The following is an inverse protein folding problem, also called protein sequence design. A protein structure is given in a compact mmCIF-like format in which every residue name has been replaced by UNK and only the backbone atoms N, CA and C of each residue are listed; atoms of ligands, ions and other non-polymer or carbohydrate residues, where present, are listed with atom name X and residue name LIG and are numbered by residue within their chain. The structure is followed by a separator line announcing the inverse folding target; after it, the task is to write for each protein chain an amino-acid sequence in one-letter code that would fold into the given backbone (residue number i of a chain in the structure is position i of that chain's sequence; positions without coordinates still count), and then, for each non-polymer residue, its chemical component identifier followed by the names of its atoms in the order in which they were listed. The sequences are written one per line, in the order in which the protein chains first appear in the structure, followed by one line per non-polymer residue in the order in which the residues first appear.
data_IF_953563383183
#
_entry.id   IF_953563383183
#
_cell.length_a   1.000
_cell.length_b   1.000
_cell.length_c   1.000
_cell.angle_alpha   90.00
_cell.angle_beta   90.00
_cell.angle_gamma   90.00
#
_symmetry.space_group_name_H-M   'P 1'
#
loop_
_entity.id
_entity.type
_entity.pdbx_description
1 polymer ?
#
# COMPACT_ATOMS: atom_id res chain seq x y z
N UNK A 1 1.03 3.15 3.57
CA UNK A 1 -0.35 2.66 4.18
C UNK A 1 -0.67 4.33 4.49
N UNK A 2 -1.63 4.64 4.24
CA UNK A 2 -2.12 5.44 4.88
C UNK A 2 -3.69 4.69 5.64
N UNK A 3 -4.14 5.00 6.39
CA UNK A 3 -5.89 5.23 6.52
C UNK A 3 -6.22 6.67 6.68
N UNK A 4 -7.04 7.30 6.04
CA UNK A 4 -7.42 8.59 6.33
C UNK A 4 -9.03 8.89 6.97
N UNK A 5 -9.22 9.22 8.04
CA UNK A 5 -10.71 9.81 8.65
C UNK A 5 -11.13 10.46 8.00
N UNK A 6 -10.41 11.58 7.91
CA UNK A 6 -10.70 12.73 7.16
C UNK A 6 -11.71 12.57 5.79
N UNK A 7 -10.82 11.78 4.96
CA UNK A 7 -11.65 11.47 3.75
C UNK A 7 -12.28 10.07 3.42
N UNK A 8 -12.40 9.25 4.08
CA UNK A 8 -12.89 7.71 4.53
C UNK A 8 -12.23 6.78 3.66
N UNK A 9 -10.81 6.83 3.44
CA UNK A 9 -10.34 6.03 2.53
C UNK A 9 -9.46 5.43 3.23
N UNK A 10 -8.61 4.12 2.83
CA UNK A 10 -7.35 3.29 3.18
C UNK A 10 -6.68 3.08 1.64
N UNK A 11 -5.21 3.28 1.66
CA UNK A 11 -4.31 3.38 0.60
C UNK A 11 -3.37 1.97 1.18
N UNK A 12 -3.69 0.82 0.63
CA UNK A 12 -3.17 -0.55 0.82
C UNK A 12 -2.18 -0.48 0.03
N UNK A 13 -0.64 -0.29 0.74
CA UNK A 13 0.33 0.19 0.41
C UNK A 13 1.51 -1.62 -0.17
N UNK A 14 1.14 -1.75 -2.01
CA UNK A 14 2.21 -2.25 -2.57
C UNK A 14 3.73 -2.42 -2.51
N UNK A 15 4.57 -3.62 -3.19
CA UNK A 15 5.68 -2.87 -3.16
C UNK A 15 6.14 -3.10 -4.70
N UNK A 16 6.85 -2.03 -5.27
CA UNK A 16 7.40 -1.57 -6.46
C UNK A 16 6.50 -0.95 -7.42
N UNK A 17 5.32 -0.15 -7.08
CA UNK A 17 4.06 -0.13 -7.40
C UNK A 17 4.31 1.69 -7.44
N UNK A 18 4.99 2.70 -7.50
CA UNK A 18 5.11 3.80 -7.23
C UNK A 18 5.04 4.59 -6.02
N UNK A 19 4.39 3.24 -5.01
CA UNK A 19 3.86 3.65 -3.50
C UNK A 19 4.27 4.65 -2.95
N UNK A 20 5.68 4.73 -3.02
CA UNK A 20 6.56 5.75 -2.15
C UNK A 20 5.61 7.17 -2.06
N UNK A 21 5.76 7.53 -3.90
CA UNK A 21 5.49 9.07 -4.60
C UNK A 21 3.77 9.43 -4.31
N UNK A 22 3.27 7.83 -4.53
CA UNK A 22 1.86 8.01 -3.95
C UNK A 22 1.72 8.39 -2.36
N UNK A 23 2.54 7.69 -1.46
CA UNK A 23 2.39 8.33 -0.24
C UNK A 23 2.79 9.91 0.22
N UNK A 24 3.70 10.30 -0.72
CA UNK A 24 4.23 11.86 -0.87
C UNK A 24 2.76 12.52 -1.15
N UNK A 25 2.50 12.19 -2.44
CA UNK A 25 1.37 13.26 -3.00
C UNK A 25 0.29 13.22 -2.18
N UNK A 26 0.06 11.67 -1.35
CA UNK A 26 -1.33 12.63 -0.46
C UNK A 26 -0.90 12.82 1.16
N UNK A 27 0.42 13.19 1.73
CA UNK A 27 0.64 13.70 2.91
C UNK A 27 -0.21 15.11 2.98
N UNK A 28 -0.10 15.19 2.14
CA UNK A 28 -0.16 16.80 1.97
C UNK A 28 -1.96 17.16 2.17
N UNK A 29 -2.95 16.24 2.04
CA UNK A 29 -4.05 16.55 2.49
C UNK A 29 -4.17 15.38 3.57
N UNK A 30 -3.75 15.11 4.15
CA UNK A 30 -4.00 13.93 5.49
C UNK A 30 -4.35 14.90 6.67
N UNK A 31 -5.43 15.01 7.12
CA UNK A 31 -5.74 15.23 8.57
C UNK A 31 -4.90 15.39 9.64
N UNK A 32 -4.85 15.63 11.24
CA UNK A 32 -4.32 15.06 12.46
C UNK A 32 -4.80 13.93 12.90
N UNK A 33 -5.86 13.33 12.86
CA UNK A 33 -6.14 11.94 13.05
C UNK A 33 -6.18 10.91 12.03
N UNK A 34 -5.29 10.92 11.13
CA UNK A 34 -5.23 10.21 10.08
C UNK A 34 -3.32 9.39 10.15
N UNK A 35 -3.94 8.21 10.05
CA UNK A 35 -2.79 7.69 9.63
C UNK A 35 -1.90 7.27 8.94
N UNK A 36 -0.76 7.13 8.86
CA UNK A 36 0.53 7.11 8.57
C UNK A 36 1.33 5.86 8.66
N UNK A 37 1.28 4.56 8.39
CA UNK A 37 2.44 3.49 8.84
C UNK A 37 3.68 4.01 8.59
N UNK A 38 4.79 4.20 9.69
CA UNK A 38 5.92 4.17 9.81
C UNK A 38 6.73 2.93 9.26
N UNK A 39 8.18 3.52 8.34
CA UNK A 39 8.75 2.41 8.04
C UNK A 39 9.93 2.50 9.10
N UNK A 40 9.79 3.95 10.09
CA UNK A 40 10.93 3.25 11.37
C UNK A 40 10.64 2.17 12.43
N UNK A 41 12.06 1.61 12.83
CA UNK A 41 11.63 0.98 13.51
C UNK A 41 11.66 1.76 15.04
N UNK A 42 10.47 0.76 16.33
CA UNK A 42 10.67 1.44 17.60
C UNK A 42 12.06 1.02 18.10
N UNK A 43 12.03 2.27 18.89
CA UNK A 43 13.12 2.50 19.36
C UNK A 43 13.86 1.24 20.18
N UNK A 44 13.14 0.17 20.53
CA UNK A 44 13.34 -1.12 21.17
C UNK A 44 13.63 -2.06 20.61
N UNK A 45 13.30 -1.73 19.06
CA UNK A 45 13.90 -2.99 18.14
C UNK A 45 15.14 -3.03 17.75
N UNK A 46 15.74 -1.95 18.41
CA UNK A 46 17.28 -2.44 17.63
C UNK A 46 18.04 -3.61 18.92
N UNK A 47 17.10 -4.36 19.11
CA UNK A 47 17.87 -4.93 19.87
C UNK A 47 17.91 -6.36 19.43
N UNK A 48 16.99 -6.65 18.88
CA UNK A 48 17.16 -8.07 17.98
C UNK A 48 15.89 -8.18 16.41
N UNK A 49 16.71 -7.79 15.22
CA UNK A 49 15.94 -7.67 14.26
C UNK A 49 15.31 -8.56 13.52
N UNK A 50 15.30 -9.68 14.02
CA UNK A 50 14.69 -10.87 13.63
C UNK A 50 13.76 -11.24 14.33
N UNK A 51 13.53 -11.21 15.73
CA UNK A 51 12.47 -11.21 16.70
C UNK A 51 11.53 -10.13 16.17
N UNK A 52 12.04 -8.82 15.87
CA UNK A 52 11.00 -7.39 16.30
C UNK A 52 10.53 -8.05 14.38
N UNK A 53 10.75 -8.33 13.42
CA UNK A 53 10.08 -8.71 11.90
C UNK A 53 9.13 -10.28 11.64
N UNK A 54 8.79 -11.13 12.95
CA UNK A 54 8.45 -11.97 13.23
C UNK A 54 7.26 -11.43 14.39
N UNK A 55 7.33 -10.77 15.26
CA UNK A 55 6.77 -10.15 16.33
C UNK A 55 5.44 -9.29 15.63
N UNK A 56 6.19 -8.23 14.74
CA UNK A 56 5.32 -7.29 13.60
C UNK A 56 4.31 -8.36 12.72
N UNK A 57 4.47 -9.30 12.58
CA UNK A 57 3.79 -10.20 11.61
C UNK A 57 2.94 -10.70 12.49
N UNK A 58 3.20 -11.27 13.60
CA UNK A 58 1.90 -11.96 14.52
C UNK A 58 1.27 -10.95 15.69
N UNK A 59 1.61 -9.90 15.88
CA UNK A 59 0.89 -8.73 16.91
C UNK A 59 1.05 -7.61 16.49
N UNK A 60 0.52 -7.53 15.17
CA UNK A 60 0.90 -5.79 14.64
C UNK A 60 -0.07 -5.05 15.51
N UNK A 61 -1.35 -5.46 16.42
CA UNK A 61 -1.74 -4.46 17.56
C UNK A 61 -0.69 -4.04 18.11
N UNK A 62 0.47 -4.62 18.49
CA UNK A 62 1.64 -4.26 19.56
C UNK A 62 2.08 -3.13 19.05
N UNK A 63 2.31 -2.95 17.81
CA UNK A 63 4.06 -2.61 17.20
C UNK A 63 3.28 -1.47 16.28
N UNK A 64 1.73 -1.45 15.81
CA UNK A 64 0.90 -0.60 14.57
C UNK A 64 1.02 -0.90 13.49
N UNK A 65 0.67 -0.59 12.68
CA UNK A 65 0.41 -0.72 10.99
C UNK A 65 1.94 -0.80 10.39
N UNK A 66 2.93 -1.86 10.38
CA UNK A 66 4.07 -1.87 9.06
C UNK A 66 3.43 -0.93 7.81
N UNK A 67 4.56 -0.32 7.52
CA UNK A 67 3.82 0.05 5.76
C UNK A 67 3.58 -0.52 4.98
N UNK A 68 3.86 -1.43 4.70
CA UNK A 68 3.21 -3.08 3.58
C UNK A 68 2.49 -4.16 4.81
N UNK A 69 1.48 -3.81 5.56
CA UNK A 69 0.57 -4.33 5.77
C UNK A 69 -0.02 -5.50 5.14
N UNK A 70 -0.63 -6.62 5.82
CA UNK A 70 -1.11 -7.50 4.55
C UNK A 70 -2.96 -6.25 5.06
N UNK A 71 -3.91 -6.68 4.01
CA UNK A 71 -5.14 -6.28 4.57
C UNK A 71 -5.80 -7.08 5.32
N UNK A 72 -5.64 -8.14 5.81
CA UNK A 72 -6.16 -8.64 6.92
C UNK A 72 -5.56 -8.01 8.56
N UNK A 73 -4.31 -7.72 8.40
CA UNK A 73 -3.73 -7.29 9.45
C UNK A 73 -4.00 -5.60 9.39
N UNK A 74 -4.67 -4.80 8.79
CA UNK A 74 -4.66 -3.77 8.43
C UNK A 74 -6.35 -3.88 9.28
N UNK A 75 -6.95 -4.38 8.86
CA UNK A 75 -9.03 -4.68 9.20
C UNK A 75 -8.40 -4.71 10.83
N UNK A 76 -7.69 -6.08 10.96
CA UNK A 76 -7.54 -6.23 12.66
C UNK A 76 -7.13 -5.13 13.96
N UNK A 77 -6.14 -4.29 13.04
CA UNK A 77 -5.81 -3.06 13.69
C UNK A 77 -6.96 -2.15 13.84
N UNK A 78 -7.62 -1.55 12.88
CA UNK A 78 -8.34 -0.46 12.98
C UNK A 78 -9.40 -0.90 12.82
N UNK A 79 -9.89 -2.27 12.98
CA UNK A 79 -11.51 -2.26 13.40
C UNK A 79 -12.10 -2.72 12.01
N UNK A 80 -12.79 -3.98 11.90
CA UNK A 80 -13.63 -4.17 11.17
C UNK A 80 -14.84 -3.04 10.51
N UNK A 81 -15.25 -2.51 11.11
CA UNK A 81 -15.98 -1.32 11.31
C UNK A 81 -15.80 -0.44 9.93
N UNK A 82 -14.58 -0.11 10.61
CA UNK A 82 -13.81 1.47 9.32
C UNK A 82 -13.44 0.37 8.36
N UNK A 83 -12.40 -0.28 8.34
CA UNK A 83 -12.34 -1.44 7.30
C UNK A 83 -13.22 -1.43 6.06
N UNK A 84 -14.42 -2.14 6.70
CA UNK A 84 -15.78 -2.29 5.57
C UNK A 84 -16.18 -1.08 5.16
N UNK A 85 -16.31 -0.14 5.69
CA UNK A 85 -16.94 1.22 5.88
C UNK A 85 -16.00 2.30 4.64
N UNK A 86 -14.69 1.79 4.58
CA UNK A 86 -13.84 3.25 4.33
C UNK A 86 -13.50 2.71 2.68
N UNK A 87 -13.31 3.23 1.47
CA UNK A 87 -12.98 3.29 0.43
C UNK A 87 -11.68 3.09 0.41
N UNK A 88 -11.00 1.35 -0.17
CA UNK A 88 -10.14 0.69 -0.50
C UNK A 88 -9.26 0.80 -1.47
N UNK A 89 -7.71 1.26 -1.49
CA UNK A 89 -7.52 1.33 -2.90
C UNK A 89 -5.86 0.72 -3.15
N UNK A 90 -5.87 0.15 -4.12
CA UNK A 90 -4.51 0.15 -3.69
C UNK A 90 -3.51 -0.16 -5.69
N UNK A 91 -2.35 0.20 -5.78
CA UNK A 91 -2.01 0.13 -6.88
C UNK A 91 -0.98 -0.63 -7.19
N UNK A 92 -1.42 -1.26 -8.48
CA UNK A 92 -0.63 -2.82 -8.97
C UNK A 92 0.10 -2.49 -10.32
N UNK A 93 1.25 -3.47 -10.24
CA UNK A 93 1.95 -3.26 -11.74
C UNK A 93 1.92 -5.07 -12.33
N UNK A 94 1.75 -4.63 -13.91
CA UNK A 94 2.46 -5.77 -14.47
C UNK A 94 3.64 -6.55 -13.77
N UNK A 95 3.13 -7.88 -13.19
CA UNK A 95 4.09 -8.93 -12.21
C UNK A 95 5.44 -9.20 -13.15
N UNK A 96 5.48 -8.79 -14.41
CA UNK A 96 6.68 -9.06 -14.98
C UNK A 96 7.34 -7.88 -14.56
N UNK A 97 6.77 -6.86 -15.55
CA UNK A 97 7.95 -5.25 -14.82
C UNK A 97 7.86 -5.13 -13.47
N UNK A 98 7.17 -5.56 -12.27
CA UNK A 98 7.20 -5.38 -10.82
C UNK A 98 8.34 -6.44 -10.40
N UNK A 99 8.98 -7.29 -11.57
CA UNK A 99 9.56 -8.21 -11.03
C UNK A 99 11.04 -7.91 -11.67
N UNK A 100 11.01 -7.39 -12.41
CA UNK A 100 12.57 -6.36 -13.10
C UNK A 100 12.79 -5.12 -12.28
N UNK A 101 12.13 -4.42 -11.80
CA UNK A 101 11.87 -3.33 -10.70
C UNK A 101 12.66 -3.76 -9.40
N UNK A 102 11.58 -4.97 -9.42
CA UNK A 102 12.56 -5.29 -7.36
C UNK A 102 13.76 -5.60 -7.98
N UNK A 103 14.44 -6.65 -8.96
CA UNK A 103 15.63 -6.65 -8.88
C UNK A 103 16.71 -5.62 -9.07
N UNK A 104 16.84 -4.74 -10.22
CA UNK A 104 17.00 -3.35 -10.70
C UNK A 104 17.39 -2.59 -9.31
N UNK A 105 15.98 -2.65 -8.48
CA UNK A 105 16.55 -1.90 -6.86
C UNK A 105 17.49 -2.63 -6.17
N UNK A 106 17.64 -4.04 -6.51
CA UNK A 106 18.37 -5.14 -5.18
C UNK A 106 19.69 -4.75 -6.16
N UNK A 107 19.87 -4.77 -7.16
CA UNK A 107 21.09 -4.95 -7.69
C UNK A 107 21.27 -3.30 -7.71
N UNK A 108 21.28 -2.22 -7.74
CA UNK A 108 21.62 -1.25 -7.39
C UNK A 108 21.86 -0.91 -6.11
N UNK A 109 21.21 -1.80 -4.76
CA UNK A 109 21.76 -1.20 -3.56
C UNK A 109 22.97 -2.20 -3.56
N UNK A 110 23.42 -3.04 -3.94
CA UNK A 110 24.43 -3.56 -4.04
C UNK A 110 26.03 -3.28 -4.97
N UNK A 111 25.30 -2.02 -5.49
CA UNK A 111 26.27 -1.22 -6.63
C UNK A 111 26.61 -1.81 -7.80
N UNK A 112 25.45 -2.44 -8.16
CA UNK A 112 25.85 -3.77 -9.32
C UNK A 112 24.95 -3.13 -10.25
N UNK A 113 24.89 -3.45 -11.76
CA UNK A 113 23.82 -3.48 -12.89
C UNK A 113 22.75 -4.67 -12.50
N UNK A 114 21.70 -4.56 -13.69
CA UNK A 114 20.71 -5.31 -13.51
C UNK A 114 21.42 -6.29 -14.82
N UNK A 115 22.41 -7.01 -15.26
CA UNK A 115 22.46 -7.20 -16.61
C UNK A 115 21.88 -8.78 -16.69
N UNK A 116 21.80 -9.42 -15.18
CA UNK A 116 21.79 -10.59 -14.92
C UNK A 116 20.83 -11.53 -14.88
N UNK A 117 19.65 -10.72 -14.59
CA UNK A 117 18.04 -10.64 -14.75
C UNK A 117 17.57 -12.37 -15.08
N UNK A 118 18.11 -12.80 -16.33
CA UNK A 118 17.08 -13.91 -17.26
C UNK A 118 17.91 -15.35 -16.41
N UNK A 119 19.34 -15.18 -16.05
CA UNK A 119 20.11 -15.85 -15.56
C UNK A 119 19.85 -16.42 -14.10
N UNK A 120 19.83 -14.93 -12.79
CA UNK A 120 19.63 -15.10 -12.01
C UNK A 120 18.42 -16.03 -11.68
N UNK A 121 17.24 -15.17 -12.15
CA UNK A 121 15.80 -15.88 -12.17
C UNK A 121 15.66 -17.25 -12.00
N UNK A 122 16.35 -17.56 -12.94
CA UNK A 122 16.51 -19.38 -13.30
C UNK A 122 17.55 -20.13 -12.40
N UNK A 123 17.99 -19.14 -11.27
CA UNK A 123 19.34 -19.78 -10.58
C UNK A 123 18.38 -20.64 -9.66
N UNK A 124 19.04 -21.58 -9.07
CA UNK A 124 18.21 -22.19 -7.50
C UNK A 124 18.12 -22.19 -6.40
N UNK A 125 19.12 -20.70 -6.03
CA UNK A 125 19.05 -19.90 -5.07
C UNK A 125 17.73 -18.79 -5.31
N UNK A 126 17.65 -18.33 -6.35
CA UNK A 126 16.79 -17.63 -6.37
C UNK A 126 15.15 -18.03 -6.71
N UNK A 127 15.24 -19.19 -7.33
CA UNK A 127 13.92 -20.25 -7.46
C UNK A 127 13.41 -20.29 -6.42
N UNK A 128 14.00 -20.60 -4.77
CA UNK A 128 14.00 -20.85 -3.68
C UNK A 128 14.20 -19.91 -3.07
N UNK A 129 14.63 -19.08 -2.79
CA UNK A 129 14.57 -17.84 -1.98
C UNK A 129 13.10 -17.07 -1.87
N UNK A 130 12.14 -17.08 -0.90
CA UNK A 130 10.74 -16.30 -0.68
C UNK A 130 11.11 -15.12 -0.71
N UNK A 131 12.60 -14.52 -0.64
CA UNK A 131 12.72 -13.25 -0.38
C UNK A 131 12.78 -12.42 -1.97
N UNK A 132 13.38 -13.20 -3.41
CA UNK A 132 12.62 -12.82 -4.86
C UNK A 132 11.39 -12.88 -4.90
N UNK A 133 10.66 -13.00 -3.93
CA UNK A 133 8.89 -12.86 -4.59
C UNK A 133 8.57 -12.36 -3.63
N UNK A 134 7.51 -10.81 -4.74
CA UNK A 134 6.59 -10.22 -3.99
C UNK A 134 5.52 -10.73 -3.58
N UNK A 135 4.99 -10.47 -2.17
CA UNK A 135 3.46 -10.84 -2.16
C UNK A 135 2.71 -9.57 -1.32
N UNK A 136 2.41 -9.15 -3.18
CA UNK A 136 1.54 -8.49 -2.90
C UNK A 136 0.09 -8.30 -2.78
N UNK A 137 -0.24 -9.64 -3.55
CA UNK A 137 -1.56 -10.30 -3.53
C UNK A 137 -2.66 -10.10 -1.68
N UNK A 138 -1.43 -10.22 -0.53
CA UNK A 138 -2.28 -10.09 0.40
C UNK A 138 -2.43 -8.79 0.99
N UNK A 139 -1.44 -8.06 0.22
CA UNK A 139 -1.99 -6.35 0.62
C UNK A 139 -3.39 -5.86 0.70
N UNK A 140 -3.71 -6.67 -0.75
CA UNK A 140 -5.47 -5.58 -0.98
C UNK A 140 -6.56 -7.21 -1.40
N UNK A 141 -6.13 -8.34 -0.88
CA UNK A 141 -6.90 -9.39 -0.81
C UNK A 141 -6.94 -10.16 0.94
N UNK A 142 -7.77 -10.75 0.82
CA UNK A 142 -8.06 -11.48 1.94
C UNK A 142 -8.65 -12.96 1.71
N UNK A 143 -7.17 -13.89 1.80
CA UNK A 143 -8.16 -15.58 1.25
C UNK A 143 -7.63 -15.23 -0.65
N UNK A 144 -8.75 -15.65 -1.08
CA UNK A 144 -9.13 -15.40 -2.76
C UNK A 144 -9.65 -14.12 -2.47
N UNK A 145 -10.50 -13.51 -2.08
CA UNK A 145 -10.99 -11.98 -2.17
C UNK A 145 -10.25 -11.22 -2.44
N UNK A 146 -10.27 -9.85 -3.06
CA UNK A 146 -10.14 -8.79 -3.40
C UNK A 146 -10.69 -8.20 -2.65
N UNK A 147 -10.39 -7.56 -1.42
CA UNK A 147 -11.27 -6.52 -0.72
C UNK A 147 -10.94 -5.05 -0.77
N UNK A 148 -9.96 -4.76 -1.98
CA UNK A 148 -9.88 -3.26 -2.41
C UNK A 148 -10.75 -3.11 -3.37
N UNK A 149 -11.18 -1.45 -3.14
CA UNK A 149 -12.30 -1.19 -3.74
C UNK A 149 -12.03 -0.90 -5.24
N UNK A 150 -10.70 -0.19 -5.53
CA UNK A 150 -10.21 0.14 -6.52
C UNK A 150 -8.69 -1.08 -6.79
N UNK A 151 -8.33 -1.24 -7.81
CA UNK A 151 -6.48 -1.35 -8.12
C UNK A 151 -6.67 -0.72 -8.92
N UNK A 152 -5.74 0.58 -8.84
CA UNK A 152 -5.54 1.02 -9.91
C UNK A 152 -4.04 0.39 -10.57
N UNK A 153 -4.18 0.46 -12.08
CA UNK A 153 -2.90 -0.08 -12.48
C UNK A 153 -1.51 1.50 -12.92
N UNK A 154 -0.76 0.91 -12.33
CA UNK A 154 0.85 1.41 -12.66
C UNK A 154 0.90 2.26 -13.87
N UNK A 155 0.79 1.39 -15.05
CA UNK A 155 0.91 1.76 -16.24
C UNK A 155 -0.03 3.14 -16.56
N UNK A 156 -1.30 3.33 -15.82
CA UNK A 156 -2.26 4.55 -16.43
C UNK A 156 -2.23 5.02 -15.11
N UNK A 157 -1.02 4.96 -14.06
CA UNK A 157 -1.48 5.75 -12.83
C UNK A 157 -1.80 6.98 -13.11
N UNK A 158 -1.53 7.55 -14.05
CA UNK A 158 -1.74 9.47 -13.95
C UNK A 158 -3.42 9.75 -14.04
N UNK A 159 -3.98 8.88 -15.13
CA UNK A 159 -5.49 8.82 -15.68
C UNK A 159 -5.87 8.27 -14.25
N UNK A 160 -5.65 7.40 -14.05
CA UNK A 160 -6.75 6.53 -12.65
C UNK A 160 -6.17 7.73 -11.78
N UNK A 161 -5.21 8.16 -11.24
CA UNK A 161 -5.00 9.21 -9.52
C UNK A 161 -6.52 10.11 -10.31
N UNK A 162 -6.69 10.66 -11.15
CA UNK A 162 -7.37 11.73 -11.42
C UNK A 162 -8.78 11.08 -11.07
N UNK A 163 -9.11 9.90 -11.52
CA UNK A 163 -10.42 9.45 -11.20
C UNK A 163 -10.63 9.40 -9.60
N UNK A 164 -9.58 8.83 -9.31
CA UNK A 164 -10.04 8.57 -7.49
C UNK A 164 -9.64 10.00 -6.77
N UNK A 165 -9.38 11.29 -7.36
CA UNK A 165 -9.50 12.34 -6.31
C UNK A 165 -10.94 12.84 -6.68
N UNK A 166 -11.81 12.56 -7.64
CA UNK A 166 -13.11 12.78 -7.96
C UNK A 166 -13.82 11.61 -7.36
N UNK A 167 -13.79 10.25 -6.98
CA UNK A 167 -14.72 9.33 -6.36
C UNK A 167 -14.50 9.89 -4.74
N UNK A 168 -13.46 10.33 -4.14
CA UNK A 168 -12.86 10.58 -3.10
C UNK A 168 -12.98 11.76 -2.27
N UNK A 169 -13.30 12.59 -3.35
CA UNK A 169 -13.62 14.41 -3.24
C UNK A 169 -12.51 15.02 -2.70
N UNK A 170 -11.03 14.78 -3.06
CA UNK A 170 -9.63 15.09 -2.57
C UNK A 170 -9.90 16.41 -2.88
N UNK A 171 -8.95 17.84 -2.58
CA UNK A 171 -8.66 18.91 -2.51
C UNK A 171 -7.77 18.94 -4.19
N UNK A 172 -8.43 19.08 -5.03
CA UNK A 172 -7.48 19.64 -6.50
C UNK A 172 -6.95 18.48 -7.06
N UNK A 173 -5.78 18.61 -8.26
CA UNK A 173 -5.02 17.21 -8.85
C UNK A 173 -3.88 16.95 -7.48
N UNK A 174 -3.87 15.56 -7.93
CA UNK A 174 -2.74 15.01 -6.99
C UNK A 174 -1.35 14.37 -7.64
N UNK A 175 -0.47 15.83 -7.67
CA UNK A 175 0.82 15.54 -7.95
C UNK A 175 1.68 14.53 -7.47
N UNK A 176 1.74 13.33 -8.51
CA UNK A 176 3.14 12.65 -8.47
C UNK A 176 4.19 12.34 -8.35
N UNK A 177 4.99 12.85 -7.62
CA UNK A 177 6.69 13.11 -7.88
C UNK A 177 7.19 12.03 -7.98
N UNK A 178 8.14 11.71 -9.17
CA UNK A 178 9.34 10.79 -9.61
C UNK A 178 10.29 11.07 -8.53
N UNK A 179 10.17 9.99 -6.99
CA UNK A 179 10.81 10.15 -6.25
C UNK A 179 12.00 8.69 -6.29
N UNK A 180 11.95 7.33 -7.54
CA UNK A 180 12.73 6.81 -7.37
C UNK A 180 13.19 6.40 -8.44
N UNK A 181 14.07 6.88 -9.72
CA UNK A 181 14.65 6.18 -11.00
C UNK A 181 15.67 5.56 -10.28
N UNK A 182 15.70 4.41 -10.22
CA UNK A 182 16.83 3.36 -10.00
C UNK A 182 17.58 3.54 -11.68
N UNK A 183 17.28 3.68 -12.39
CA UNK A 183 17.88 3.66 -13.76
C UNK A 183 16.99 4.74 -14.66
N UNK A 184 17.39 5.83 -14.92
CA UNK A 184 17.06 6.81 -15.96
C UNK A 184 16.25 6.19 -17.49
N UNK A 185 17.08 5.23 -17.52
CA UNK A 185 17.29 5.24 -19.42
C UNK A 185 16.73 2.90 -19.42
N UNK A 186 15.92 2.76 -18.32
CA UNK A 186 15.69 1.15 -18.60
C UNK A 186 15.07 0.98 -19.68
N UNK A 187 15.55 0.12 -20.59
CA UNK A 187 14.70 -0.58 -21.56
C UNK A 187 13.38 -1.39 -20.98
N UNK A 188 12.14 -1.43 -21.82
CA UNK A 188 11.58 -2.34 -21.79
C UNK A 188 11.12 -3.25 -20.79
N UNK A 189 10.61 -3.49 -19.74
CA UNK A 189 11.03 -4.89 -18.86
C UNK A 189 10.66 -6.56 -20.01
N UNK A 190 10.28 -6.51 -20.81
CA UNK A 190 10.45 -7.61 -21.64
C UNK A 190 11.72 -8.19 -22.20
N UNK A 191 12.56 -7.17 -22.46
CA UNK A 191 14.23 -7.13 -22.86
C UNK A 191 14.81 -7.76 -22.25
N UNK A 192 14.84 -8.19 -20.85
CA UNK A 192 14.80 -8.26 -19.62
C UNK A 192 14.63 -10.58 -19.62
N UNK A 193 14.21 -10.50 -20.31
CA UNK A 193 13.28 -12.24 -20.45
C UNK A 193 13.09 -12.94 -21.56
N UNK A 194 14.35 -14.24 -21.22
CA UNK A 194 13.92 -15.36 -22.12
C UNK A 194 12.69 -16.05 -21.97
N UNK A 195 11.97 -16.89 -22.43
CA UNK A 195 10.83 -17.54 -22.48
C UNK A 195 10.55 -18.18 -21.36
N UNK A 196 11.46 -18.92 -21.05
CA UNK A 196 11.15 -20.00 -19.79
C UNK A 196 11.52 -18.97 -18.81
N UNK A 197 12.11 -17.48 -17.78
CA UNK A 197 11.77 -16.92 -17.24
C UNK A 197 10.50 -16.44 -17.37
N UNK A 198 10.21 -15.98 -18.69
CA UNK A 198 8.89 -15.02 -18.91
C UNK A 198 7.71 -16.40 -17.99
N UNK A 199 7.82 -17.22 -18.54
CA UNK A 199 7.11 -18.60 -17.84
C UNK A 199 6.76 -18.60 -16.03
N UNK A 200 8.16 -18.73 -15.92
CA UNK A 200 8.62 -19.07 -14.41
C UNK A 200 7.78 -17.82 -13.38
N UNK A 201 7.94 -16.52 -13.85
CA UNK A 201 7.31 -15.44 -13.35
C UNK A 201 5.76 -15.73 -13.36
N UNK A 202 5.34 -15.63 -14.86
CA UNK A 202 4.05 -15.92 -14.66
C UNK A 202 3.50 -17.20 -14.18
N UNK A 203 3.75 -18.32 -13.27
CA UNK A 203 3.74 -19.03 -12.71
C UNK A 203 3.59 -18.66 -11.29
N UNK A 204 4.33 -17.97 -11.12
CA UNK A 204 5.05 -17.25 -9.49
C UNK A 204 3.58 -16.03 -9.18
N UNK A 205 3.03 -15.58 -10.12
CA UNK A 205 2.51 -14.32 -10.03
C UNK A 205 0.72 -15.03 -10.87
N UNK A 206 0.54 -16.09 -11.20
CA UNK A 206 -0.78 -16.24 -12.27
C UNK A 206 -1.81 -15.89 -11.23
N UNK A 207 -1.98 -16.08 -10.33
CA UNK A 207 -3.08 -15.19 -9.10
C UNK A 207 -4.03 -13.71 -9.59
N UNK A 208 -2.43 -13.12 -9.60
CA UNK A 208 -2.42 -11.95 -9.97
C UNK A 208 -2.69 -11.14 -11.40
N UNK A 209 -2.09 -11.95 -12.19
CA UNK A 209 -2.24 -12.61 -13.44
C UNK A 209 -3.91 -12.06 -14.21
N UNK A 210 -4.37 -13.48 -13.49
CA UNK A 210 -5.59 -13.93 -13.44
C UNK A 210 -6.45 -13.09 -13.52
N UNK A 211 -6.44 -12.48 -12.07
CA UNK A 211 -7.65 -11.83 -11.17
C UNK A 211 -7.52 -9.93 -11.71
N UNK A 212 -6.25 -9.57 -12.25
CA UNK A 212 -6.49 -8.54 -12.87
C UNK A 212 -5.80 -8.46 -14.55
N UNK A 213 -6.08 -9.20 -15.35
CA UNK A 213 -5.94 -9.78 -16.52
C UNK A 213 -4.90 -8.99 -17.15
N UNK A 214 -3.48 -9.02 -16.57
CA UNK A 214 -2.06 -8.77 -16.95
C UNK A 214 -2.00 -9.78 -18.07
N UNK A 215 -1.37 -9.14 -18.92
CA UNK A 215 -0.47 -9.93 -20.35
C UNK A 215 1.01 -9.43 -20.30
N UNK A 216 1.62 -10.57 -20.87
CA UNK A 216 3.20 -10.48 -21.25
C UNK A 216 3.05 -9.37 -22.30
N UNK A 217 3.37 -8.20 -22.32
CA UNK A 217 4.01 -7.28 -23.83
C UNK A 217 5.60 -7.22 -23.91
N UNK A 218 5.27 -7.62 -25.23
CA UNK A 218 6.30 -8.11 -25.71
C UNK A 218 6.57 -5.96 -26.67
N UNK A 219 7.76 -6.13 -27.28
CA UNK A 219 8.02 -4.61 -27.44
C UNK A 219 7.63 -4.12 -28.24
N UNK A 220 6.72 -4.67 -29.62
CA UNK A 220 5.87 -5.06 -30.53
C UNK A 220 4.54 -4.50 -30.76
N UNK A 221 4.01 -4.81 -29.25
CA UNK A 221 2.48 -4.07 -28.93
C UNK A 221 2.03 -2.87 -27.63
N UNK A 222 2.50 -1.61 -28.33
CA UNK A 222 1.50 -1.21 -27.48
C UNK A 222 0.29 -0.87 -27.87
N UNK A 223 -0.33 -2.15 -28.05
CA UNK A 223 -1.92 -2.45 -27.53
C UNK A 223 -2.59 -1.65 -26.59
N UNK A 224 -3.29 -0.61 -26.54
CA UNK A 224 -3.90 -0.22 -25.12
C UNK A 224 -5.05 -1.34 -24.70
N UNK A 225 -4.77 -2.49 -24.14
CA UNK A 225 -5.19 -2.67 -23.14
C UNK A 225 -6.34 -2.15 -22.83
N UNK A 226 -8.18 -1.73 -22.89
CA UNK A 226 -9.16 -1.11 -22.80
C UNK A 226 -9.44 -2.03 -21.36
N UNK A 227 -9.01 -1.30 -20.25
CA UNK A 227 -9.23 -2.12 -19.08
C UNK A 227 -10.77 -2.45 -19.39
N UNK A 228 -11.16 -3.38 -19.28
CA UNK A 228 -12.85 -3.80 -19.00
C UNK A 228 -12.56 -3.01 -17.80
N UNK A 229 -13.78 -2.10 -16.99
CA UNK A 229 -13.64 -2.50 -15.35
C UNK A 229 -14.30 -3.31 -14.77
N UNK A 230 -13.45 -3.44 -14.01
CA UNK A 230 -13.57 -4.55 -13.05
C UNK A 230 -15.36 -3.82 -12.66
N UNK A 231 -16.22 -4.92 -13.21
CA UNK A 231 -17.41 -5.09 -12.72
C UNK A 231 -17.85 -4.24 -11.53
N UNK A 232 -18.80 -3.46 -11.83
CA UNK A 232 -19.83 -2.21 -11.08
C UNK A 232 -20.10 -2.93 -9.64
N UNK A 233 -19.32 -3.64 -9.11
CA UNK A 233 -20.19 -4.23 -8.12
C UNK A 233 -20.23 -3.26 -6.70
N UNK A 234 -20.30 -2.12 -6.66
CA UNK A 234 -20.26 -1.29 -5.29
C UNK A 234 -21.06 0.06 -5.81
N UNK A 235 -21.39 0.27 -7.23
CA UNK A 235 -22.60 1.12 -7.32
C UNK A 235 -23.77 0.90 -6.81
N UNK A 236 -24.11 -0.26 -5.54
CA UNK A 236 -25.52 -0.26 -5.05
C UNK A 236 -25.15 -0.12 -3.48
N UNK A 237 -23.79 -0.08 -2.96
CA UNK A 237 -23.24 0.57 -1.67
C UNK A 237 -23.34 1.75 -1.44
N UNK A 238 -23.09 2.55 -2.59
CA UNK A 238 -23.02 4.26 -2.01
C UNK A 238 -23.96 5.03 -2.29
N UNK A 239 -24.79 4.05 -3.00
CA UNK A 239 -26.52 4.74 -3.19
C UNK A 239 -27.69 4.68 -1.84
N UNK A 240 -27.41 4.16 -0.79
CA UNK A 240 -27.98 4.00 0.18
C UNK A 240 -27.60 4.92 1.32
N UNK A 241 -26.68 5.61 1.06
CA UNK A 241 -25.80 6.13 2.43
C UNK A 241 -26.24 8.01 2.12
N UNK A 242 -26.56 8.73 0.87
CA UNK A 242 -26.58 10.02 0.81
C UNK A 242 -27.98 9.94 0.52
N UNK A 243 -28.82 8.98 0.92
CA UNK A 243 -30.58 9.59 0.92
C UNK A 243 -31.34 9.34 2.14
N UNK A 244 -31.30 10.57 2.72
CA UNK A 244 -32.09 10.62 3.70
C UNK A 244 -31.51 10.47 5.13
N UNK A 245 -31.31 11.91 5.82
CA UNK A 245 -32.04 12.03 6.61
C UNK A 245 -31.11 14.16 7.31
N UNK A 246 -32.58 14.37 6.81
CA UNK A 246 -33.15 16.03 7.73
C UNK A 246 -33.67 15.12 8.68
N UNK A 247 -32.81 15.43 9.38
CA UNK A 247 -33.39 15.18 11.01
C UNK A 247 -33.12 16.09 11.83
N UNK A 248 -33.26 17.23 12.54
CA UNK A 248 -33.00 18.36 13.49
C UNK A 248 -32.45 17.47 14.32
N UNK A 249 -31.39 18.00 15.12
CA UNK A 249 -30.48 17.67 16.39
C UNK A 249 -30.59 18.84 17.11
N UNK A 250 -31.22 18.91 18.13
CA UNK A 250 -31.70 19.98 18.97
C UNK A 250 -30.31 19.85 19.57
N UNK A 251 -29.26 20.43 20.27
CA UNK A 251 -28.51 20.64 21.25
C UNK A 251 -28.48 20.71 22.52
N UNK A 252 -28.37 19.86 22.93
CA UNK A 252 -28.22 19.78 24.46
C UNK A 252 -26.99 19.61 24.86
N UNK A 253 -26.02 21.17 25.48
CA UNK A 253 -25.56 21.33 26.31
C UNK A 253 -25.10 20.58 27.73
N UNK A 254 -24.05 19.50 27.81
CA UNK A 254 -23.78 19.11 28.78
C UNK A 254 -22.48 19.24 29.52
N UNK A 255 -22.56 20.40 29.96
CA UNK A 255 -20.93 20.93 30.64
C UNK A 255 -20.98 20.12 31.87
N UNK A 256 -19.53 19.37 31.60
CA UNK A 256 -18.75 18.39 32.74
C UNK A 256 -17.21 19.18 33.58
N UNK A 257 -17.52 19.54 34.73
CA UNK A 257 -16.81 20.44 35.60
C UNK A 257 -15.71 19.31 35.59
N UNK A 258 -14.32 20.24 35.19
CA UNK A 258 -12.98 19.00 35.65
C UNK A 258 -13.09 19.59 37.11
N UNK A 259 -12.49 18.86 37.75
CA UNK A 259 -12.05 18.95 39.47
C UNK A 259 -10.37 19.08 39.47
N UNK A 260 -9.88 20.48 39.30
CA UNK A 260 -8.45 20.49 40.25
C UNK A 260 -8.14 19.84 41.40
N UNK A 261 -7.36 19.51 41.01
CA UNK A 261 -6.47 18.63 42.35
C UNK A 261 -5.13 19.32 42.51
N UNK A 262 -4.67 20.44 43.02
CA UNK A 262 -3.61 21.28 43.78
C UNK A 262 -2.85 20.15 44.83
N UNK A 263 -1.81 19.72 44.54
CA UNK A 263 -1.09 19.43 45.66
C UNK A 263 0.39 19.30 45.46
N UNK A 264 0.47 20.38 46.16
CA UNK A 264 1.42 21.24 47.67
C UNK A 264 2.77 20.87 47.54
N UNK A 265 3.56 22.04 47.38
CA UNK A 265 5.26 21.43 47.76
C UNK A 265 5.60 21.55 48.76
N UNK A 266 6.65 20.42 49.30
CA UNK A 266 7.17 20.10 49.75
C UNK A 266 9.07 19.97 49.99
N UNK A 267 9.14 21.70 50.14
CA UNK A 267 10.71 21.28 50.46
C UNK A 267 11.37 20.88 51.46
N UNK A 268 12.53 19.72 51.50
CA UNK A 268 13.53 19.54 52.63
C UNK A 268 14.94 19.68 51.95
N UNK A 269 15.72 20.89 52.42
CA UNK A 269 17.39 20.86 52.56
C UNK A 269 17.62 20.05 53.37
N UNK A 270 18.46 19.67 53.80
CA UNK A 270 19.90 18.99 54.46
C UNK A 270 20.86 18.06 53.86
N UNK A 271 21.99 18.67 53.74
CA UNK A 271 23.47 18.42 54.27
C UNK A 271 23.62 16.95 54.28
N UNK A 272 24.79 16.78 53.99
CA UNK A 272 25.95 15.50 54.58
C UNK A 272 26.77 15.33 53.42
#
# INVERSE_FOLDING_TARGET
MIVSHKYRFIFLRTEKTASTSMIAALQGILGEHDLQASSSRPPWAKFSPIHHRALRRYCPQWFGLHTHATASQVRDVIGRKIFDSYYKFVVERNPWDRQVSLYAHRQWKKGRPPDHFDRDMRSFIYRNSSYVRLNNWSKYAIGREIVADRVIRYERLADEINDLVAILGLPGPIDLPTLRKYTKDRPHYATYYGDATRDLIGGWYAREIDALGYTFENNNTARRVSAAPLADRNRKGIRHSLGGNQGVLHAEHTVVHGARLAGAAGRREMAG
#
